data_IF_984509685525
#
_entry.id   IF_984509685525
#
_cell.length_a   1.000
_cell.length_b   1.000
_cell.length_c   1.000
_cell.angle_alpha   90.00
_cell.angle_beta   90.00
_cell.angle_gamma   90.00
#
_symmetry.space_group_name_H-M   'P 1'
#
loop_
_entity.id
_entity.type
_entity.pdbx_description
1 polymer ?
#
# COMPACT_ATOMS: atom_id res chain seq x y z
N UNK A 1 14.95 -2.47 -16.65
CA UNK A 1 14.10 -2.97 -17.41
C UNK A 1 12.97 -2.59 -16.57
N UNK A 2 11.94 -1.60 -16.96
CA UNK A 2 10.50 -1.58 -16.46
C UNK A 2 9.93 -2.94 -16.29
N UNK A 3 8.50 -2.89 -15.55
CA UNK A 3 7.67 -3.87 -15.41
C UNK A 3 7.70 -4.30 -16.91
N UNK A 4 7.53 -5.89 -16.42
CA UNK A 4 7.29 -6.56 -17.69
C UNK A 4 6.01 -6.27 -18.75
N UNK A 5 6.01 -5.83 -19.95
CA UNK A 5 4.89 -5.02 -20.72
C UNK A 5 3.57 -6.16 -20.30
N UNK A 6 3.83 -7.39 -20.16
CA UNK A 6 2.26 -8.15 -19.73
C UNK A 6 1.81 -7.79 -18.70
N UNK A 7 2.25 -7.63 -17.48
CA UNK A 7 1.71 -6.18 -16.58
C UNK A 7 1.22 -5.29 -16.63
N UNK A 8 1.67 -4.68 -17.59
CA UNK A 8 1.50 -3.13 -18.27
C UNK A 8 -0.08 -3.47 -18.60
N UNK A 9 -0.03 -4.09 -19.79
CA UNK A 9 -1.35 -4.20 -20.18
C UNK A 9 -2.31 -4.98 -18.89
N UNK A 10 -2.00 -5.86 -18.42
CA UNK A 10 -3.30 -6.37 -17.30
C UNK A 10 -3.74 -5.13 -16.89
N UNK A 11 -3.15 -4.85 -16.09
CA UNK A 11 -3.32 -3.20 -15.15
C UNK A 11 -4.19 -2.17 -16.09
N UNK A 12 -4.19 -2.15 -17.37
CA UNK A 12 -4.90 -1.20 -18.45
C UNK A 12 -5.79 -1.90 -18.65
N UNK A 13 -6.20 -2.80 -18.92
CA UNK A 13 -7.58 -3.84 -18.90
C UNK A 13 -8.30 -3.40 -17.42
N UNK A 14 -7.59 -4.15 -16.65
CA UNK A 14 -8.48 -3.82 -15.33
C UNK A 14 -8.46 -2.38 -15.13
N UNK A 15 -8.15 -1.87 -15.33
CA UNK A 15 -8.53 -0.04 -14.75
C UNK A 15 -9.27 0.18 -15.77
N UNK A 16 -9.31 0.00 -17.05
CA UNK A 16 -10.42 0.02 -17.97
C UNK A 16 -11.78 -0.34 -17.04
N UNK A 17 -12.07 -1.67 -17.43
CA UNK A 17 -13.19 -2.39 -16.58
C UNK A 17 -13.56 -1.90 -15.50
N UNK A 18 -12.60 -1.77 -13.79
CA UNK A 18 -13.21 -0.54 -13.30
C UNK A 18 -13.71 1.00 -13.60
N UNK A 19 -13.10 1.44 -13.83
CA UNK A 19 -13.35 2.30 -14.65
C UNK A 19 -14.79 2.78 -15.09
N UNK A 20 -15.07 1.87 -15.71
CA UNK A 20 -16.76 1.48 -16.71
C UNK A 20 -17.32 0.93 -15.58
N UNK A 21 -17.13 0.19 -14.63
CA UNK A 21 -18.02 -0.32 -13.41
C UNK A 21 -18.65 0.21 -12.54
N UNK A 22 -17.45 1.63 -12.19
CA UNK A 22 -17.59 2.38 -11.05
C UNK A 22 -18.67 3.65 -11.12
N UNK A 23 -18.83 3.88 -12.31
CA UNK A 23 -20.05 4.75 -12.81
C UNK A 23 -21.57 4.44 -11.54
N UNK A 24 -21.62 5.50 -11.05
CA UNK A 24 -22.98 5.53 -9.86
C UNK A 24 -22.62 4.67 -9.29
N UNK A 25 -21.54 4.41 -8.70
CA UNK A 25 -21.14 3.23 -7.58
C UNK A 25 -20.72 3.77 -6.32
N UNK A 26 -20.47 4.52 -6.36
CA UNK A 26 -19.61 5.58 -5.43
C UNK A 26 -19.65 5.16 -3.88
N UNK A 27 -21.28 4.82 -3.13
CA UNK A 27 -21.34 4.23 -2.24
C UNK A 27 -21.02 3.00 -1.80
N UNK A 28 -20.90 2.41 -2.99
CA UNK A 28 -20.51 0.73 -2.51
C UNK A 28 -18.78 1.10 -2.90
N UNK A 29 -18.31 1.59 -3.63
CA UNK A 29 -17.22 1.88 -3.07
C UNK A 29 -16.32 2.22 -1.85
N UNK A 30 -16.93 3.39 -1.37
CA UNK A 30 -16.88 4.06 -0.42
C UNK A 30 -16.94 3.03 1.21
N UNK A 31 -18.16 1.61 0.69
CA UNK A 31 -18.26 0.75 1.82
C UNK A 31 -16.92 -0.25 1.63
N UNK A 32 -16.55 -0.93 0.55
CA UNK A 32 -15.10 -1.57 0.00
C UNK A 32 -13.91 -0.54 1.09
N UNK A 33 -13.62 0.07 0.69
CA UNK A 33 -12.89 1.38 1.54
C UNK A 33 -12.56 1.00 2.65
N UNK A 34 -14.01 2.11 3.22
CA UNK A 34 -14.37 2.12 4.61
C UNK A 34 -13.96 0.33 5.71
N UNK A 35 -14.11 -1.01 4.83
CA UNK A 35 -14.19 -2.03 5.12
C UNK A 35 -12.59 -2.42 5.67
N UNK A 36 -12.13 -1.83 4.23
CA UNK A 36 -10.38 -2.03 4.22
C UNK A 36 -9.77 -1.51 4.85
N UNK A 37 -10.06 -0.69 6.04
CA UNK A 37 -9.10 0.62 6.95
C UNK A 37 -8.56 -0.44 7.53
N UNK A 38 -9.39 -1.47 8.42
CA UNK A 38 -8.52 -2.12 9.36
C UNK A 38 -7.67 -2.92 8.89
N UNK A 39 -7.47 -3.48 7.98
CA UNK A 39 -6.56 -4.53 7.61
C UNK A 39 -5.61 -3.91 6.90
N UNK A 40 -5.85 -2.63 6.08
CA UNK A 40 -4.29 -1.59 5.62
C UNK A 40 -3.37 -0.97 7.18
N UNK A 41 -4.55 -0.84 8.02
CA UNK A 41 -3.56 0.06 9.25
C UNK A 41 -2.81 -1.46 9.67
N UNK A 42 -3.50 -2.39 9.99
CA UNK A 42 -2.74 -3.86 10.64
C UNK A 42 -1.51 -3.98 9.76
N UNK A 43 -1.98 -4.25 8.97
CA UNK A 43 -0.66 -4.44 7.83
C UNK A 43 0.66 -3.57 7.72
N UNK A 44 0.22 -2.24 7.93
CA UNK A 44 1.43 -0.91 7.54
C UNK A 44 2.04 -0.67 8.98
N UNK A 45 1.32 -0.91 10.23
CA UNK A 45 2.13 -1.17 11.56
C UNK A 45 2.46 -2.43 12.08
N UNK A 46 2.01 -3.46 11.10
CA UNK A 46 2.95 -4.96 11.37
C UNK A 46 4.55 -4.59 10.76
N UNK A 47 4.42 -3.97 9.77
CA UNK A 47 5.52 -4.08 8.58
C UNK A 47 6.24 -3.24 9.83
N UNK A 48 5.65 -2.38 10.02
CA UNK A 48 6.98 -1.43 11.71
C UNK A 48 6.89 -2.42 12.74
N UNK A 49 6.46 -4.01 13.10
CA UNK A 49 7.02 -4.51 14.31
C UNK A 49 5.74 -4.16 15.15
N UNK A 50 4.60 -3.51 15.11
CA UNK A 50 3.48 -3.62 16.09
C UNK A 50 3.15 -4.83 16.53
N UNK A 51 2.35 -5.25 17.30
CA UNK A 51 2.18 -6.61 18.35
C UNK A 51 0.37 -6.63 18.05
N UNK A 52 -0.29 -5.53 18.14
CA UNK A 52 -1.81 -5.91 17.22
C UNK A 52 -1.75 -6.84 16.21
N UNK A 53 -2.92 -7.82 16.78
CA UNK A 53 -3.57 -8.57 15.90
C UNK A 53 -4.56 -7.84 14.92
N UNK A 54 -4.53 -8.42 13.43
CA UNK A 54 -5.88 -8.00 12.72
C UNK A 54 -7.30 -7.50 13.55
N UNK A 55 -7.61 -8.51 14.20
CA UNK A 55 -8.54 -8.54 15.07
C UNK A 55 -9.11 -7.33 16.38
N UNK A 56 -7.67 -7.04 17.19
CA UNK A 56 -7.27 -6.28 17.77
C UNK A 56 -7.45 -4.75 17.48
N UNK A 57 -6.85 -4.52 16.23
CA UNK A 57 -7.15 -3.20 15.22
C UNK A 57 -8.25 -3.12 14.56
N UNK A 58 -9.58 -4.41 14.15
CA UNK A 58 -10.55 -4.08 14.14
C UNK A 58 -11.47 -3.45 15.28
N UNK A 59 -11.33 -4.05 16.42
CA UNK A 59 -11.93 -3.63 17.66
C UNK A 59 -11.50 -2.27 18.03
N UNK A 60 -10.54 -1.40 17.85
CA UNK A 60 -9.85 -0.66 18.42
C UNK A 60 -10.79 0.50 17.13
N UNK A 61 -10.36 0.25 15.79
CA UNK A 61 -11.14 1.14 15.36
C UNK A 61 -12.56 1.42 14.81
N UNK A 62 -13.30 0.13 14.96
CA UNK A 62 -14.83 0.46 14.60
C UNK A 62 -15.38 -0.03 16.27
N UNK A 63 -15.11 -0.80 16.75
CA UNK A 63 -15.86 -1.00 18.22
C UNK A 63 -15.32 0.17 19.26
N UNK A 64 -14.19 0.52 19.35
CA UNK A 64 -13.49 1.48 20.38
C UNK A 64 -13.69 0.60 21.73
N UNK A 65 -13.26 -0.75 21.10
CA UNK A 65 -12.68 -1.27 22.58
C UNK A 65 -11.45 -1.96 22.15
N UNK A 66 -10.66 -1.97 23.34
CA UNK A 66 -8.97 -2.53 23.59
C UNK A 66 -9.16 -3.45 24.36
N UNK A 67 -7.95 -4.28 24.21
CA UNK A 67 -7.96 -5.42 25.01
C UNK A 67 -6.62 -4.75 25.83
N UNK A 68 -6.72 -5.85 27.27
CA UNK A 68 -6.03 -5.75 28.24
C UNK A 68 -4.31 -5.38 28.34
N UNK A 69 -3.88 -6.33 27.16
CA UNK A 69 -2.47 -6.03 26.97
C UNK A 69 -2.50 -5.00 25.49
N UNK A 70 -2.56 -4.55 25.43
CA UNK A 70 -2.29 -3.81 24.27
C UNK A 70 -1.75 -1.99 25.04
N UNK A 71 -0.82 -1.61 24.57
CA UNK A 71 -0.47 -0.41 24.72
C UNK A 71 -1.18 0.93 24.14
N UNK A 72 -1.14 1.49 25.41
CA UNK A 72 -2.03 2.95 24.65
C UNK A 72 -0.88 3.61 23.55
N UNK A 73 -0.24 3.45 23.41
CA UNK A 73 0.75 3.71 22.34
C UNK A 73 0.58 2.43 20.60
N UNK A 74 0.51 1.72 21.02
CA UNK A 74 -0.18 0.70 19.98
C UNK A 74 -1.91 1.49 19.20
N UNK A 75 -2.21 2.11 20.14
CA UNK A 75 -3.77 2.01 19.86
C UNK A 75 -3.41 4.25 19.60
N UNK A 76 -2.87 4.94 19.66
CA UNK A 76 -2.90 5.95 18.90
C UNK A 76 -2.31 5.74 17.33
N UNK A 77 -1.31 4.40 17.51
CA UNK A 77 -0.55 4.52 16.17
C UNK A 77 -1.54 3.35 15.71
N UNK A 78 -2.76 3.09 15.73
CA UNK A 78 -3.66 2.41 14.75
C UNK A 78 -4.61 3.73 14.58
N UNK A 79 -5.06 4.14 15.53
CA UNK A 79 -6.29 5.57 15.41
C UNK A 79 -5.35 7.11 14.51
N UNK A 80 -4.18 6.79 14.48
CA UNK A 80 -3.96 8.13 13.93
C UNK A 80 -3.23 7.47 12.38
N UNK A 81 -3.25 6.32 12.32
CA UNK A 81 -2.66 5.99 10.91
C UNK A 81 -4.10 5.94 10.10
N UNK A 82 -5.34 5.94 10.73
CA UNK A 82 -6.28 5.50 10.06
C UNK A 82 -6.87 6.92 9.59
N UNK A 83 -6.76 7.63 10.62
CA UNK A 83 -7.05 9.03 10.36
C UNK A 83 -6.33 9.74 8.89
N UNK A 84 -4.60 9.28 8.87
CA UNK A 84 -3.96 9.44 7.79
C UNK A 84 -4.68 8.86 6.59
N UNK A 85 -5.14 7.82 6.96
CA UNK A 85 -5.74 6.96 5.67
C UNK A 85 -6.80 8.01 5.04
N UNK A 86 -7.48 8.40 6.02
CA UNK A 86 -9.05 9.06 5.84
C UNK A 86 -8.63 10.37 4.74
N UNK A 87 -7.50 11.28 5.18
CA UNK A 87 -6.78 12.46 4.79
C UNK A 87 -6.63 11.86 3.18
N UNK A 88 -5.65 11.12 3.35
CA UNK A 88 -5.53 10.35 1.72
C UNK A 88 -6.70 10.19 0.62
N UNK A 89 -7.31 9.43 1.64
CA UNK A 89 -8.64 9.42 0.64
C UNK A 89 -9.59 10.67 -0.07
N UNK A 90 -9.70 11.42 0.92
CA UNK A 90 -10.32 12.86 0.64
C UNK A 90 -9.58 13.09 -1.26
N UNK A 91 -8.55 12.59 -1.23
CA UNK A 91 -8.14 12.68 -3.02
C UNK A 91 -7.99 14.11 -3.66
N UNK A 92 -7.95 15.24 -2.83
CA UNK A 92 -7.59 16.49 -3.37
C UNK A 92 -6.53 17.13 -2.85
N UNK A 93 -5.43 16.22 -2.95
CA UNK A 93 -3.78 16.76 -2.70
C UNK A 93 -3.24 16.32 -3.78
N UNK A 94 -2.12 17.02 -3.66
CA UNK A 94 -0.70 16.40 -4.49
C UNK A 94 0.22 16.26 -3.63
N UNK A 95 1.00 15.14 -3.90
CA UNK A 95 2.50 15.38 -3.34
C UNK A 95 3.20 16.22 -3.23
N UNK A 96 3.62 17.45 -1.75
CA UNK A 96 4.21 18.22 -1.73
C UNK A 96 5.29 18.07 0.01
N UNK A 97 5.89 18.78 0.22
CA UNK A 97 6.67 18.79 0.85
C UNK A 97 5.82 18.83 2.43
N UNK A 98 4.78 19.92 2.05
CA UNK A 98 4.08 20.55 3.37
C UNK A 98 3.19 18.99 3.38
N UNK A 99 2.52 18.81 2.40
CA UNK A 99 1.32 17.34 2.68
C UNK A 99 2.00 15.90 3.62
N UNK A 100 3.32 15.80 3.11
CA UNK A 100 3.97 15.34 4.24
C UNK A 100 4.67 15.35 5.32
N UNK A 101 5.03 16.67 5.42
CA UNK A 101 4.58 17.27 6.89
C UNK A 101 3.56 16.97 7.58
N UNK A 102 2.46 17.53 7.23
CA UNK A 102 1.13 17.12 7.64
C UNK A 102 0.87 15.37 7.76
N UNK A 103 1.16 14.80 6.93
CA UNK A 103 0.54 13.35 7.58
C UNK A 103 1.50 12.61 8.80
N UNK A 104 2.90 13.29 8.74
CA UNK A 104 3.40 12.71 9.50
C UNK A 104 3.20 13.44 10.86
N UNK A 105 2.84 14.43 10.90
CA UNK A 105 2.30 15.19 12.19
C UNK A 105 0.93 14.21 12.62
N UNK A 106 -0.06 13.96 11.42
CA UNK A 106 -1.13 13.47 12.04
C UNK A 106 -0.73 11.68 12.44
N UNK A 107 0.39 11.41 11.95
CA UNK A 107 0.41 9.95 12.62
C UNK A 107 1.72 10.00 13.99
N UNK A 108 2.19 11.13 14.20
CA UNK A 108 2.84 11.26 15.51
C UNK A 108 2.05 11.97 16.68
N UNK A 109 0.83 12.10 16.80
CA UNK A 109 -0.07 12.95 17.12
C UNK A 109 -0.35 12.30 18.76
N UNK A 110 0.23 12.40 19.82
CA UNK A 110 -0.30 11.73 20.84
C UNK A 110 0.63 10.93 21.18
N UNK A 111 1.56 10.45 20.39
CA UNK A 111 2.86 9.58 20.66
C UNK A 111 4.03 10.06 20.73
N UNK A 112 4.85 10.62 19.92
CA UNK A 112 5.60 11.85 20.20
C UNK A 112 5.29 13.22 19.28
N UNK A 113 5.21 13.88 20.01
CA UNK A 113 4.60 15.04 19.62
C UNK A 113 5.47 16.36 18.82
N UNK A 114 6.59 16.09 19.93
CA UNK A 114 7.92 16.71 19.97
C UNK A 114 8.74 16.83 18.66
N UNK A 115 8.46 15.86 17.75
CA UNK A 115 9.07 15.27 16.30
C UNK A 115 7.71 15.30 15.49
N UNK A 116 6.98 15.49 15.97
CA UNK A 116 5.22 15.54 15.04
C UNK A 116 5.45 16.53 14.14
N UNK A 117 5.47 15.90 12.30
CA UNK A 117 5.44 16.53 11.53
C UNK A 117 6.90 17.99 11.31
N UNK A 118 7.61 17.14 11.31
CA UNK A 118 9.10 17.78 11.29
C UNK A 118 10.28 16.70 10.75
N UNK A 119 10.87 16.85 10.26
CA UNK A 119 12.13 16.38 9.38
C UNK A 119 13.18 16.70 10.74
N UNK A 120 13.78 15.26 10.72
CA UNK A 120 15.43 15.30 11.71
C UNK A 120 16.07 16.76 11.59
N UNK A 121 16.70 17.00 12.77
CA UNK A 121 17.60 17.90 12.87
C UNK A 121 19.09 17.86 13.33
N UNK A 122 19.76 18.86 12.59
CA UNK A 122 20.96 19.01 12.92
C UNK A 122 21.32 18.00 13.62
N UNK A 123 22.50 16.55 13.71
CA UNK A 123 22.80 15.51 14.68
C UNK A 123 22.12 14.54 15.24
N UNK A 124 20.54 14.31 14.54
CA UNK A 124 19.63 13.43 14.51
C UNK A 124 19.97 12.38 13.17
N UNK A 125 20.87 11.09 13.62
CA UNK A 125 21.34 10.29 12.80
C UNK A 125 20.74 9.05 13.08
N UNK A 126 19.68 8.43 11.88
CA UNK A 126 18.83 7.35 12.15
C UNK A 126 19.75 6.40 11.13
N UNK A 127 19.86 4.75 11.52
CA UNK A 127 20.62 3.73 10.71
C UNK A 127 19.17 3.02 10.59
N UNK A 128 19.25 2.49 9.06
CA UNK A 128 18.20 1.91 8.63
C UNK A 128 18.64 0.31 8.59
N UNK A 129 18.80 -0.77 8.76
CA UNK A 129 19.37 -2.15 8.91
C UNK A 129 20.89 -1.60 9.42
N UNK A 130 21.74 -1.97 8.28
CA UNK A 130 23.17 -1.68 8.01
C UNK A 130 23.79 -0.23 7.13
N UNK A 131 22.00 0.56 6.89
CA UNK A 131 22.39 1.51 5.83
C UNK A 131 21.94 2.87 7.29
N UNK A 132 23.12 3.93 6.85
CA UNK A 132 23.15 5.11 7.72
C UNK A 132 22.31 6.21 6.88
N UNK A 133 21.03 6.66 7.11
CA UNK A 133 20.35 7.50 6.32
C UNK A 133 21.25 8.87 6.03
N UNK A 134 21.39 9.81 4.80
CA UNK A 134 21.59 11.15 4.51
C UNK A 134 21.58 11.94 5.66
N UNK A 135 22.80 12.34 6.18
CA UNK A 135 22.76 14.09 6.88
C UNK A 135 21.57 14.18 6.91
N UNK A 136 21.17 14.95 7.94
CA UNK A 136 19.89 15.99 7.86
C UNK A 136 19.73 17.45 7.17
N UNK A 137 20.93 17.71 6.87
CA UNK A 137 21.05 18.71 5.93
C UNK A 137 20.81 18.71 4.40
N UNK A 138 20.68 17.76 4.03
CA UNK A 138 20.72 17.21 2.70
C UNK A 138 18.94 16.85 2.68
N UNK A 139 18.10 16.81 3.63
CA UNK A 139 16.69 16.33 3.29
C UNK A 139 15.97 17.30 2.57
N UNK A 140 15.85 18.30 3.09
CA UNK A 140 14.89 19.37 2.30
C UNK A 140 15.49 19.66 0.67
N UNK A 141 16.42 19.44 0.24
CA UNK A 141 17.33 19.56 -1.01
C UNK A 141 16.90 18.48 -2.10
N UNK A 142 16.80 17.42 -1.10
CA UNK A 142 16.85 15.78 -1.72
C UNK A 142 15.85 15.28 -1.86
N UNK A 143 14.89 15.63 -0.63
CA UNK A 143 13.20 15.49 -1.03
C UNK A 143 12.48 16.60 -2.02
N UNK A 144 13.23 17.86 -2.26
CA UNK A 144 12.30 18.77 -3.47
C UNK A 144 13.35 17.97 -4.52
N UNK A 145 14.06 17.52 -4.67
CA UNK A 145 15.03 16.59 -6.27
C UNK A 145 13.65 16.05 -6.51
N UNK A 146 13.89 14.52 -5.25
CA UNK A 146 13.05 13.77 -5.90
C UNK A 146 11.18 14.05 -6.16
N UNK A 147 10.62 15.19 -5.50
CA UNK A 147 9.67 15.90 -5.75
C UNK A 147 9.63 16.33 -7.36
N UNK A 148 10.34 17.40 -7.76
CA UNK A 148 10.71 17.55 -8.92
C UNK A 148 10.65 16.53 -9.77
N UNK A 149 11.49 15.36 -10.05
CA UNK A 149 11.91 14.60 -10.67
C UNK A 149 10.37 13.69 -11.25
N UNK A 150 9.73 13.20 -9.70
CA UNK A 150 8.48 12.55 -9.83
C UNK A 150 7.53 13.56 -10.20
N UNK A 151 7.41 14.73 -10.22
CA UNK A 151 6.20 15.17 -11.37
C UNK A 151 6.90 15.95 -12.28
N UNK A 152 8.17 15.75 -12.89
CA UNK A 152 8.19 16.43 -14.07
C UNK A 152 8.58 14.93 -15.33
N UNK A 153 8.91 13.66 -14.64
CA UNK A 153 8.60 12.33 -15.45
C UNK A 153 7.79 12.21 -15.89
N UNK A 154 7.31 12.58 -17.28
CA UNK A 154 5.84 11.87 -18.25
C UNK A 154 5.93 10.76 -18.95
N UNK A 155 7.37 10.42 -19.11
CA UNK A 155 7.37 8.97 -20.00
C UNK A 155 7.06 7.84 -19.00
N UNK A 156 7.90 7.79 -18.21
CA UNK A 156 7.89 6.83 -17.12
C UNK A 156 6.25 6.36 -17.09
N UNK A 157 6.59 4.67 -16.83
CA UNK A 157 4.74 4.45 -16.02
C UNK A 157 4.99 4.51 -14.64
N UNK A 158 3.50 4.76 -14.86
CA UNK A 158 3.01 5.70 -13.49
C UNK A 158 3.69 4.63 -12.61
N UNK A 159 3.96 3.19 -12.27
CA UNK A 159 3.99 2.42 -11.49
C UNK A 159 5.33 2.64 -10.53
N UNK A 160 6.40 2.53 -11.59
CA UNK A 160 7.78 2.63 -11.75
C UNK A 160 8.18 4.15 -11.36
N UNK A 161 7.53 5.31 -11.54
CA UNK A 161 7.59 6.38 -10.69
C UNK A 161 7.19 6.25 -9.20
N UNK A 162 6.45 5.74 -8.94
CA UNK A 162 5.50 5.53 -7.53
C UNK A 162 6.64 4.63 -6.89
N UNK A 163 7.39 3.57 -7.31
CA UNK A 163 8.71 2.29 -7.16
C UNK A 163 9.60 3.66 -6.31
N UNK A 164 10.17 4.25 -7.75
CA UNK A 164 11.42 5.15 -7.72
C UNK A 164 11.19 6.08 -6.43
N UNK A 165 9.75 7.07 -6.49
CA UNK A 165 9.85 8.07 -5.47
C UNK A 165 9.85 7.19 -3.95
N UNK A 166 9.22 6.03 -3.82
CA UNK A 166 8.74 5.87 -2.21
C UNK A 166 10.42 4.96 -2.21
N UNK A 167 11.21 4.63 -2.84
CA UNK A 167 12.73 4.12 -2.64
C UNK A 167 13.44 5.38 -2.53
N UNK A 168 13.07 6.37 -2.83
CA UNK A 168 14.36 7.47 -2.63
C UNK A 168 13.58 8.27 -1.53
N UNK A 169 12.37 8.46 -0.92
CA UNK A 169 11.99 8.51 0.23
C UNK A 169 12.34 7.65 1.38
N UNK A 170 12.69 6.84 1.19
CA UNK A 170 13.15 5.57 2.31
C UNK A 170 14.26 5.42 2.33
N UNK A 171 15.19 5.85 1.66
CA UNK A 171 16.57 5.97 1.24
C UNK A 171 16.88 7.32 2.11
N UNK A 172 16.05 8.35 1.83
CA UNK A 172 16.23 9.71 2.57
C UNK A 172 16.04 9.30 3.88
N UNK A 173 14.93 8.83 4.00
CA UNK A 173 14.18 8.64 5.71
C UNK A 173 14.06 9.87 6.49
N UNK A 174 13.01 10.72 5.67
CA UNK A 174 13.56 11.91 6.34
C UNK A 174 13.34 12.84 8.04
N UNK A 175 12.28 11.61 8.72
CA UNK A 175 11.94 11.60 9.65
C UNK A 175 12.49 10.45 10.85
N UNK A 176 12.54 11.26 12.33
CA UNK A 176 13.00 10.17 12.87
C UNK A 176 12.49 8.88 13.46
N UNK A 177 11.13 8.84 12.90
CA UNK A 177 10.41 7.74 13.01
C UNK A 177 9.19 8.00 12.07
N UNK A 178 8.19 6.51 11.84
CA UNK A 178 6.87 6.93 10.72
C UNK A 178 7.35 6.75 9.26
N UNK A 179 8.78 6.92 8.89
CA UNK A 179 8.88 7.16 7.68
C UNK A 179 8.29 5.81 6.93
N UNK A 180 8.51 4.39 6.96
CA UNK A 180 7.60 3.50 6.48
C UNK A 180 5.92 3.32 6.49
N UNK A 181 5.47 4.08 7.54
CA UNK A 181 4.00 4.34 7.42
C UNK A 181 4.01 5.45 6.34
N UNK A 182 4.13 7.00 6.38
CA UNK A 182 4.04 7.71 5.31
C UNK A 182 4.23 7.68 4.02
N UNK A 183 5.48 6.89 4.54
CA UNK A 183 6.10 5.80 2.73
C UNK A 183 5.01 5.69 2.19
N UNK A 184 4.57 4.11 2.87
CA UNK A 184 3.43 3.58 2.52
C UNK A 184 1.95 4.42 2.40
N UNK A 185 1.93 5.18 2.88
CA UNK A 185 0.73 6.68 2.85
C UNK A 185 0.74 7.39 1.42
N UNK A 186 1.71 7.79 1.02
CA UNK A 186 2.59 8.29 -0.04
C UNK A 186 1.83 7.91 -1.30
N UNK A 187 2.07 6.08 -1.39
CA UNK A 187 2.13 5.38 -2.84
C UNK A 187 0.21 5.56 -2.65
N UNK A 188 0.04 5.73 -1.84
CA UNK A 188 -1.70 5.46 -2.17
C UNK A 188 -2.21 6.73 -2.40
N UNK A 189 -1.40 8.38 -1.90
CA UNK A 189 -1.92 8.94 -2.54
C UNK A 189 -1.90 9.65 -4.18
N UNK A 190 0.05 9.07 -4.49
CA UNK A 190 -0.19 9.00 -5.66
C UNK A 190 -1.03 8.01 -6.61
N UNK A 191 -1.63 7.29 -6.05
CA UNK A 191 -2.79 5.90 -7.00
C UNK A 191 -3.84 6.86 -7.21
N UNK A 192 -4.57 7.15 -5.92
CA UNK A 192 -5.86 8.38 -5.52
C UNK A 192 -6.25 9.04 -6.59
N UNK A 193 -4.48 10.22 -6.84
CA UNK A 193 -4.82 11.16 -7.93
C UNK A 193 -5.05 10.76 -9.12
N UNK A 194 -4.46 9.73 -9.87
CA UNK A 194 -4.41 9.55 -11.03
C UNK A 194 -5.44 8.03 -10.79
N UNK A 195 -6.70 8.13 -10.32
CA UNK A 195 -7.86 7.42 -10.34
C UNK A 195 -7.16 5.86 -10.15
N UNK A 196 -7.09 5.32 -9.45
CA UNK A 196 -6.51 3.89 -9.18
C UNK A 196 -7.10 4.23 -7.27
N UNK A 197 -7.65 2.82 -7.08
CA UNK A 197 -7.71 2.57 -5.82
C UNK A 197 -6.74 2.34 -5.09
N UNK A 198 -7.07 3.04 -3.54
CA UNK A 198 -5.50 2.11 -3.04
C UNK A 198 -5.40 1.13 -2.50
N UNK A 199 -4.20 0.78 -2.17
CA UNK A 199 -3.24 -1.03 -1.84
C UNK A 199 -2.91 -0.81 -0.82
N UNK A 200 -2.91 -2.28 -0.66
CA UNK A 200 -2.19 -2.34 0.87
C UNK A 200 -0.96 -3.42 0.23
N UNK A 201 0.08 -2.64 1.08
CA UNK A 201 1.13 -3.38 1.21
C UNK A 201 0.99 -4.69 2.52
N UNK A 202 1.27 -6.17 2.59
CA UNK A 202 1.38 -6.97 3.12
C UNK A 202 2.58 -7.26 3.99
N UNK A 203 2.35 -7.23 5.56
CA UNK A 203 3.24 -7.72 6.20
C UNK A 203 3.52 -9.16 6.09
N UNK A 204 3.10 -9.89 5.56
CA UNK A 204 3.37 -11.47 5.28
C UNK A 204 4.09 -11.58 4.05
N UNK A 205 4.55 -10.34 3.43
CA UNK A 205 5.18 -9.93 2.17
C UNK A 205 6.59 -9.37 2.36
N UNK A 206 6.38 -8.80 3.79
CA UNK A 206 7.41 -7.72 4.42
C UNK A 206 9.50 -7.97 4.41
N UNK A 207 9.60 -9.29 4.12
CA UNK A 207 10.84 -9.26 3.96
C UNK A 207 11.06 -9.42 2.11
N UNK A 208 10.03 -9.62 1.27
CA UNK A 208 10.67 -9.43 -0.02
C UNK A 208 9.94 -7.47 -0.31
N UNK A 209 9.44 -7.29 0.64
CA UNK A 209 9.06 -5.52 0.45
C UNK A 209 10.76 -4.79 0.73
N UNK A 210 11.43 -5.14 1.90
CA UNK A 210 12.51 -5.01 2.54
C UNK A 210 13.99 -5.35 1.68
N UNK A 211 13.28 -6.38 0.44
CA UNK A 211 14.89 -6.50 -0.28
C UNK A 211 14.63 -5.70 -1.52
N UNK A 212 13.70 -5.24 -1.76
CA UNK A 212 13.60 -4.24 -2.34
C UNK A 212 14.67 -2.47 -2.04
N UNK A 213 14.57 -2.41 -0.54
CA UNK A 213 15.03 -1.20 -0.79
C UNK A 213 16.91 -1.57 -0.48
N UNK A 214 17.26 -2.88 -0.29
CA UNK A 214 18.27 -3.51 -0.38
C UNK A 214 19.03 -3.42 -1.47
N UNK A 215 18.25 -3.73 -2.67
CA UNK A 215 18.66 -3.79 -4.27
C UNK A 215 18.81 -2.44 -5.20
N UNK A 216 17.81 -1.55 -4.24
CA UNK A 216 17.70 0.05 -4.75
C UNK A 216 19.35 0.47 -3.67
N UNK A 217 19.83 0.28 -2.85
CA UNK A 217 20.82 0.73 -1.89
C UNK A 217 22.28 0.35 -2.84
N UNK A 218 22.11 -1.18 -3.45
CA UNK A 218 23.75 -1.69 -3.85
C UNK A 218 23.13 -1.16 -5.28
N UNK A 219 22.63 -1.03 -6.37
CA UNK A 219 22.58 -0.36 -7.63
C UNK A 219 21.42 -0.31 -8.09
N UNK A 220 20.62 0.73 -7.46
CA UNK A 220 19.15 1.79 -7.74
C UNK A 220 18.41 0.46 -8.56
N UNK A 221 18.06 -0.23 -8.49
CA UNK A 221 17.39 -1.60 -9.02
C UNK A 221 16.01 -0.86 -8.08
N UNK A 222 14.99 -0.62 -9.06
CA UNK A 222 13.79 -0.54 -8.55
C UNK A 222 12.66 -1.66 -8.89
N UNK A 223 13.10 -2.59 -9.54
CA UNK A 223 12.32 -3.77 -10.23
C UNK A 223 11.60 -4.26 -9.08
N UNK A 224 12.36 -4.62 -7.92
CA UNK A 224 10.96 -5.33 -7.25
C UNK A 224 9.98 -4.66 -6.52
N UNK A 225 10.22 -3.17 -6.04
CA UNK A 225 9.39 -2.28 -5.10
C UNK A 225 8.05 -1.98 -6.64
N UNK A 226 8.74 -2.29 -8.12
CA UNK A 226 7.37 -1.86 -8.80
C UNK A 226 6.92 -3.11 -9.29
N UNK A 227 7.45 -3.96 -9.08
CA UNK A 227 6.41 -5.55 -9.18
C UNK A 227 5.36 -5.63 -7.91
N UNK A 228 5.87 -5.34 -6.78
CA UNK A 228 5.46 -5.13 -5.67
C UNK A 228 3.72 -4.10 -5.89
N UNK A 229 4.05 -3.35 -6.40
CA UNK A 229 3.30 -2.04 -6.36
C UNK A 229 2.46 -2.21 -7.53
N UNK A 230 2.79 -3.06 -8.76
CA UNK A 230 1.65 -3.65 -9.68
C UNK A 230 0.56 -4.69 -9.31
N UNK A 231 1.64 -5.72 -7.96
CA UNK A 231 0.79 -6.96 -7.60
C UNK A 231 -0.29 -5.91 -7.38
N UNK A 232 -0.01 -5.15 -6.30
CA UNK A 232 -0.88 -4.51 -5.30
C UNK A 232 -2.43 -4.17 -6.02
N UNK A 233 -1.67 -3.26 -6.89
CA UNK A 233 -2.83 -2.33 -7.78
C UNK A 233 -3.70 -3.35 -8.68
N UNK A 234 -3.13 -4.40 -9.18
CA UNK A 234 -4.01 -5.41 -9.87
C UNK A 234 -4.56 -6.37 -8.67
N UNK A 235 -4.81 -6.66 -7.46
CA UNK A 235 -5.02 -7.37 -6.33
C UNK A 235 -6.30 -6.77 -6.23
N UNK A 236 -6.02 -4.59 -5.97
CA UNK A 236 -7.39 -3.81 -5.53
C UNK A 236 -8.31 -3.98 -6.31
N UNK A 237 -7.49 -3.55 -7.73
CA UNK A 237 -8.85 -3.74 -8.57
C UNK A 237 -9.53 -5.23 -9.44
N UNK A 238 -8.97 -6.41 -8.45
CA UNK A 238 -10.39 -7.24 -8.85
C UNK A 238 -10.60 -7.75 -7.65
N UNK A 239 -10.32 -7.17 -6.70
CA UNK A 239 -11.27 -7.06 -5.08
C UNK A 239 -12.42 -6.48 -5.61
N UNK A 240 -12.11 -4.64 -5.92
CA UNK A 240 -13.72 -4.00 -6.80
C UNK A 240 -14.43 -3.95 -7.78
N UNK A 241 -13.49 -4.85 -8.62
CA UNK A 241 -14.38 -5.17 -9.92
C UNK A 241 -15.23 -6.23 -9.76
N UNK A 242 -14.73 -7.29 -8.78
CA UNK A 242 -15.67 -8.93 -8.52
C UNK A 242 -17.27 -7.78 -7.70
N UNK A 243 -16.87 -7.12 -6.44
CA UNK A 243 -17.89 -6.26 -5.72
C UNK A 243 -18.83 -5.41 -6.94
N UNK A 244 -18.01 -4.39 -7.46
CA UNK A 244 -18.93 -4.10 -8.67
C UNK A 244 -19.54 -4.78 -9.51
N UNK A 245 -19.14 -5.67 -10.17
CA UNK A 245 -20.18 -6.70 -10.78
C UNK A 245 -21.29 -7.15 -10.22
N UNK A 246 -21.38 -7.46 -8.10
CA UNK A 246 -22.18 -8.19 -7.49
C UNK A 246 -21.60 -9.55 -7.56
N UNK A 247 -20.52 -10.26 -7.92
CA UNK A 247 -19.86 -11.34 -7.59
C UNK A 247 -20.39 -12.23 -6.48
N UNK A 248 -20.16 -13.63 -6.97
CA UNK A 248 -20.56 -14.22 -5.55
C UNK A 248 -19.47 -14.70 -5.22
N UNK A 249 -18.40 -13.86 -3.63
CA UNK A 249 -17.17 -14.21 -3.94
C UNK A 249 -17.06 -15.42 -2.79
N UNK A 250 -16.05 -16.11 -2.68
CA UNK A 250 -15.93 -17.53 -2.16
C UNK A 250 -14.20 -17.35 -2.06
N UNK A 251 -13.77 -18.36 -0.77
CA UNK A 251 -12.54 -18.30 -0.72
C UNK A 251 -11.76 -19.22 -1.96
N UNK A 252 -10.88 -18.84 -2.39
CA UNK A 252 -9.82 -19.97 -3.08
C UNK A 252 -9.15 -21.34 -3.12
N UNK A 253 -9.62 -21.92 -1.94
CA UNK A 253 -9.34 -22.99 -1.40
C UNK A 253 -10.64 -23.55 -1.64
N UNK A 254 -12.02 -23.16 -1.54
CA UNK A 254 -13.32 -23.86 -1.59
C UNK A 254 -13.33 -23.60 -2.84
N UNK A 255 -13.03 -22.46 -4.13
CA UNK A 255 -13.00 -22.83 -5.40
C UNK A 255 -12.33 -24.42 -5.80
N UNK A 256 -10.89 -23.84 -5.63
CA UNK A 256 -10.29 -25.19 -6.27
C UNK A 256 -10.70 -26.64 -5.80
N UNK A 257 -11.55 -26.81 -4.59
CA UNK A 257 -12.06 -27.57 -4.06
C UNK A 257 -13.41 -27.90 -5.10
N UNK A 258 -13.71 -27.34 -5.43
CA UNK A 258 -15.18 -27.08 -6.46
C UNK A 258 -14.73 -27.87 -7.76
N UNK A 259 -13.90 -27.15 -8.27
CA UNK A 259 -13.40 -28.02 -9.94
C UNK A 259 -12.46 -28.70 -9.83
N UNK A 260 -12.23 -29.57 -8.61
CA UNK A 260 -10.87 -30.43 -7.96
C UNK A 260 -9.78 -30.55 -8.67
N UNK A 261 -8.97 -29.16 -8.63
CA UNK A 261 -7.96 -28.56 -9.08
C UNK A 261 -6.97 -28.22 -7.64
N UNK A 262 -5.88 -28.44 -7.88
CA UNK A 262 -4.37 -28.29 -6.97
C UNK A 262 -4.85 -26.82 -6.14
N UNK A 263 -4.82 -26.66 -5.21
CA UNK A 263 -4.81 -25.22 -4.18
C UNK A 263 -3.85 -24.66 -4.68
N UNK A 264 -2.20 -25.72 -4.25
CA UNK A 264 -1.36 -24.40 -4.27
C UNK A 264 -0.97 -23.80 -5.74
N UNK A 265 -1.33 -24.66 -7.16
CA UNK A 265 -0.86 -24.17 -8.28
C UNK A 265 -1.88 -22.79 -8.37
N UNK A 266 -3.31 -23.01 -7.71
CA UNK A 266 -4.07 -21.31 -7.58
C UNK A 266 -3.40 -20.21 -7.09
N UNK A 267 -3.15 -20.27 -5.39
CA UNK A 267 -2.49 -19.48 -4.94
C UNK A 267 -1.12 -18.94 -5.45
N UNK A 268 -0.14 -19.70 -6.19
CA UNK A 268 0.89 -19.29 -7.14
C UNK A 268 -0.01 -18.66 -8.12
N UNK A 269 -0.85 -18.82 -8.43
CA UNK A 269 -1.21 -17.90 -9.53
C UNK A 269 -2.02 -16.74 -9.31
N UNK A 270 -2.39 -16.73 -7.48
CA UNK A 270 -3.21 -15.31 -7.28
C UNK A 270 -1.74 -14.28 -6.56
N UNK A 271 -0.86 -14.81 -5.99
CA UNK A 271 0.40 -14.10 -5.87
C UNK A 271 1.20 -13.62 -6.71
N UNK A 272 0.87 -14.05 -8.08
CA UNK A 272 1.51 -13.82 -9.79
C UNK A 272 0.23 -12.60 -10.14
N UNK A 273 -0.81 -12.91 -9.37
CA UNK A 273 -1.30 -11.63 -9.95
C UNK A 273 -2.07 -11.65 -11.67
N UNK A 274 -2.16 -13.58 -12.19
CA UNK A 274 -2.50 -14.44 -13.31
C UNK A 274 -4.24 -14.54 -13.05
N UNK A 275 -4.69 -14.65 -12.18
CA UNK A 275 -6.18 -15.02 -11.82
C UNK A 275 -6.90 -14.03 -11.46
N UNK A 276 -7.80 -13.51 -11.58
CA UNK A 276 -9.01 -12.10 -10.89
C UNK A 276 -8.91 -12.23 -8.72
N UNK A 277 -7.63 -13.27 -8.54
CA UNK A 277 -7.94 -13.46 -7.10
C UNK A 277 -7.62 -12.18 -5.83
N UNK A 278 -7.92 -11.67 -5.40
CA UNK A 278 -7.79 -11.04 -3.99
C UNK A 278 -7.65 -11.42 -2.90
N UNK A 279 -7.34 -10.85 -1.65
CA UNK A 279 -6.94 -11.13 -0.14
C UNK A 279 -8.19 -10.20 0.27
N UNK A 280 -9.00 -10.83 1.62
CA UNK A 280 -9.89 -9.97 2.59
C UNK A 280 -9.17 -10.77 3.73
N UNK A 281 -9.19 -9.94 4.80
CA UNK A 281 -8.67 -10.75 6.33
C UNK A 281 -7.57 -11.26 6.24
N UNK A 282 -6.38 -11.23 5.03
CA UNK A 282 -5.19 -11.93 4.55
C UNK A 282 -6.11 -13.37 3.91
N UNK A 283 -7.34 -13.20 3.39
CA UNK A 283 -7.45 -14.77 3.40
C UNK A 283 -8.00 -14.82 1.64
N UNK A 284 -7.47 -15.57 0.75
CA UNK A 284 -7.70 -15.28 -1.12
C UNK A 284 -9.04 -15.91 -1.22
N UNK A 285 -9.39 -14.65 -2.13
CA UNK A 285 -10.85 -14.98 -2.18
C UNK A 285 -11.02 -14.66 -3.93
N UNK A 286 -12.01 -15.04 -4.65
CA UNK A 286 -12.03 -14.77 -5.90
C UNK A 286 -13.62 -15.41 -6.24
N UNK A 287 -14.28 -14.54 -7.66
CA UNK A 287 -15.40 -15.11 -7.92
C UNK A 287 -15.67 -16.62 -7.62
N UNK A 288 -17.13 -17.25 -7.70
CA UNK A 288 -17.51 -18.50 -7.72
C UNK A 288 -17.42 -19.19 -9.32
N UNK A 289 -18.21 -17.86 -10.11
CA UNK A 289 -18.05 -18.22 -11.79
C UNK A 289 -16.92 -17.86 -12.45
N UNK A 290 -15.73 -17.84 -11.92
CA UNK A 290 -14.34 -17.76 -12.66
C UNK A 290 -14.38 -18.72 -13.21
N UNK A 291 -13.54 -18.41 -14.72
CA UNK A 291 -13.43 -19.54 -15.61
C UNK A 291 -11.90 -19.29 -15.86
N UNK A 292 -11.04 -20.15 -16.35
CA UNK A 292 -9.35 -19.82 -17.10
C UNK A 292 -10.10 -19.83 -18.02
N UNK A 293 -11.01 -20.21 -18.52
CA UNK A 293 -10.79 -20.43 -20.28
C UNK A 293 -11.15 -19.30 -20.86
N UNK A 294 -11.67 -18.15 -20.33
CA UNK A 294 -11.77 -16.85 -21.12
C UNK A 294 -10.58 -16.24 -21.45
N UNK A 295 -9.58 -16.75 -21.07
CA UNK A 295 -8.49 -15.62 -21.66
C UNK A 295 -7.78 -15.64 -22.95
N UNK A 296 -7.98 -16.70 -23.85
CA UNK A 296 -7.29 -17.55 -24.95
C UNK A 296 -7.84 -17.36 -26.02
N UNK A 297 -8.70 -15.97 -25.94
CA UNK A 297 -9.67 -15.34 -27.39
C UNK A 297 -9.11 -14.21 -27.50
#
# INVERSE_FOLDING_TARGET
MPIQRPARERIKKLKKEYDLLKVGKDSLLQMIDEAEIPESVYNSNAIENSTLTLKETEKILMELEVSKNVSLREVFEAKNLARVMEYVKSGTHEISREVILLLHRMLLTNIKDDIAGKFREKGEYVRIGTYIAPAPEHIERTLGDALSEYSSDQEAYFTDKIAKFHLDFETLHPFVDGNGRIGRMIINLQLLKIGFPPVIIRDKEKDYYYSAFKAYQDNHNTKIMEEIIAKSVMESLHKRTAYLKGAKIIELAQYAKNIARSLPAFLNAAKRQTIPAFREKGVWKVDENFSQEGEHK
#
